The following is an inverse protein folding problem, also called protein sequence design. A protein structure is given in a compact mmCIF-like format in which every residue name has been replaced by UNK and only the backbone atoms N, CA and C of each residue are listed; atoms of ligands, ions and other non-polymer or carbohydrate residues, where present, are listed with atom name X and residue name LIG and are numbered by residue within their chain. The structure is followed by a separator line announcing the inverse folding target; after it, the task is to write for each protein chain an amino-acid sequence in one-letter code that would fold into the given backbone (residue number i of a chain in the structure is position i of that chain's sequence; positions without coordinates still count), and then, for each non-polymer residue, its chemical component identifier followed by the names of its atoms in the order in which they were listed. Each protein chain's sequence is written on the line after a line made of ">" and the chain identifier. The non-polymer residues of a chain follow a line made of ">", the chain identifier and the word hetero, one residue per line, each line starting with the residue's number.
data_IF_699445171908
#
_entry.id   IF_699445171908
#
_cell.length_a   1.000
_cell.length_b   1.000
_cell.length_c   1.000
_cell.angle_alpha   90.00
_cell.angle_beta   90.00
_cell.angle_gamma   90.00
#
_symmetry.space_group_name_H-M   'P 1'
#
loop_
_entity.id
_entity.type
_entity.pdbx_description
1 polymer ?
#
# COMPACT_ATOMS: atom_id res chain seq x y z
N UNK A 1 65.75 33.22 -17.44
CA UNK A 1 66.66 32.27 -17.59
C UNK A 1 65.59 30.79 -17.73
N UNK A 2 66.74 30.25 -19.12
CA UNK A 2 65.30 29.10 -19.77
C UNK A 2 66.03 28.31 -18.63
N UNK A 3 64.77 27.32 -17.42
CA UNK A 3 65.76 26.03 -17.10
C UNK A 3 64.27 25.03 -17.46
N UNK A 4 64.53 23.86 -17.91
CA UNK A 4 63.75 22.73 -18.25
C UNK A 4 63.02 22.29 -17.45
N UNK A 5 61.54 22.78 -17.86
CA UNK A 5 60.34 22.03 -16.84
C UNK A 5 60.21 20.26 -17.25
N UNK A 6 60.86 19.84 -17.78
CA UNK A 6 60.68 18.21 -18.52
C UNK A 6 61.55 16.86 -17.24
N UNK A 7 61.49 17.69 -16.17
CA UNK A 7 62.05 16.61 -15.19
C UNK A 7 62.46 16.57 -13.86
N UNK A 8 61.12 16.81 -13.49
CA UNK A 8 60.66 16.87 -11.89
C UNK A 8 59.53 16.03 -11.53
N UNK A 9 60.05 15.29 -10.40
CA UNK A 9 58.95 14.38 -9.96
C UNK A 9 57.76 15.14 -9.85
N UNK A 10 56.53 14.83 -10.74
CA UNK A 10 55.57 15.43 -9.86
C UNK A 10 54.84 15.91 -8.54
N UNK A 11 55.22 15.86 -7.56
CA UNK A 11 54.99 16.15 -5.98
C UNK A 11 55.42 17.52 -6.03
N UNK A 12 56.71 18.03 -6.19
CA UNK A 12 57.55 19.05 -6.69
C UNK A 12 56.92 20.35 -7.22
N UNK A 13 56.25 20.08 -8.64
CA UNK A 13 55.34 20.59 -9.50
C UNK A 13 54.31 21.13 -8.44
N UNK A 14 53.87 19.94 -7.96
CA UNK A 14 52.28 20.21 -6.99
C UNK A 14 52.46 21.50 -6.02
N UNK A 15 53.42 21.31 -5.44
CA UNK A 15 54.52 22.07 -4.10
C UNK A 15 54.22 23.24 -4.61
N UNK A 16 55.01 23.58 -5.91
CA UNK A 16 55.32 25.06 -6.95
C UNK A 16 54.01 25.58 -6.95
N UNK A 17 53.61 24.19 -7.18
CA UNK A 17 51.46 25.07 -8.19
C UNK A 17 50.78 25.44 -7.15
N UNK A 18 50.61 24.88 -5.73
CA UNK A 18 50.16 25.23 -4.57
C UNK A 18 50.45 26.30 -4.40
N UNK A 19 51.38 27.26 -4.22
CA UNK A 19 51.93 28.31 -3.68
C UNK A 19 51.62 29.63 -4.61
N UNK A 20 51.55 29.41 -5.82
CA UNK A 20 50.88 30.58 -6.86
C UNK A 20 49.08 30.33 -6.78
N UNK A 21 48.69 29.78 -6.67
CA UNK A 21 47.10 29.49 -6.39
C UNK A 21 46.17 30.09 -5.88
N UNK A 22 46.06 30.71 -4.65
CA UNK A 22 45.81 31.55 -4.05
C UNK A 22 44.87 32.80 -4.65
N UNK A 23 45.32 32.94 -5.71
CA UNK A 23 44.51 33.71 -6.74
C UNK A 23 43.56 33.39 -7.60
N UNK A 24 44.18 32.32 -8.29
CA UNK A 24 43.46 31.88 -9.45
C UNK A 24 41.87 31.29 -9.40
N UNK A 25 41.98 30.21 -8.15
CA UNK A 25 40.79 29.69 -7.27
C UNK A 25 39.97 31.02 -7.56
N UNK A 26 40.03 31.78 -6.49
CA UNK A 26 39.36 32.82 -6.19
C UNK A 26 38.75 33.68 -7.50
N UNK A 27 39.93 33.90 -8.55
CA UNK A 27 39.49 34.62 -9.90
C UNK A 27 38.20 33.52 -10.35
N UNK A 28 38.79 32.65 -10.56
CA UNK A 28 37.52 31.50 -10.65
C UNK A 28 35.88 31.13 -10.02
N UNK A 29 36.26 31.18 -8.93
CA UNK A 29 34.99 31.35 -7.81
C UNK A 29 34.34 32.75 -7.71
N UNK A 30 35.33 34.26 -8.41
CA UNK A 30 34.28 35.14 -8.57
C UNK A 30 34.06 35.67 -9.83
N UNK A 31 34.55 35.10 -10.83
CA UNK A 31 34.56 35.55 -12.35
C UNK A 31 33.87 34.48 -13.56
N UNK A 32 34.18 33.27 -13.31
CA UNK A 32 33.72 31.73 -13.95
C UNK A 32 33.15 31.31 -13.98
N UNK A 33 32.25 31.11 -12.17
CA UNK A 33 31.31 30.26 -11.66
C UNK A 33 30.78 31.00 -10.66
N UNK A 34 29.65 32.37 -10.36
CA UNK A 34 29.28 32.88 -9.22
C UNK A 34 29.27 31.29 -8.77
N UNK A 35 29.11 31.32 -7.30
CA UNK A 35 28.45 30.54 -6.19
C UNK A 35 27.44 30.26 -6.51
N UNK A 36 26.88 29.01 -6.86
CA UNK A 36 25.42 28.45 -7.21
C UNK A 36 24.60 29.28 -6.04
N UNK A 37 23.59 30.58 -6.38
CA UNK A 37 22.80 30.78 -5.41
C UNK A 37 21.87 30.24 -4.49
N UNK A 38 21.47 29.91 -3.65
CA UNK A 38 21.09 28.74 -2.93
C UNK A 38 19.93 28.75 -3.66
N UNK A 39 18.91 29.07 -4.45
CA UNK A 39 17.97 29.13 -5.25
C UNK A 39 18.55 27.95 -6.33
N UNK A 40 19.52 28.46 -7.53
CA UNK A 40 20.03 27.60 -8.04
C UNK A 40 20.48 26.38 -7.81
N UNK A 41 21.63 26.19 -6.60
CA UNK A 41 21.98 24.55 -5.64
C UNK A 41 20.34 24.07 -5.63
N UNK A 42 19.41 24.90 -5.34
CA UNK A 42 18.36 24.27 -4.64
C UNK A 42 17.64 23.54 -6.12
N UNK A 43 17.42 24.23 -6.98
CA UNK A 43 16.88 23.97 -8.10
C UNK A 43 17.36 22.76 -9.07
N UNK A 44 18.95 22.78 -8.93
CA UNK A 44 20.18 21.90 -9.42
C UNK A 44 19.23 20.75 -8.28
N UNK A 45 19.49 20.32 -7.40
CA UNK A 45 19.43 19.48 -6.73
C UNK A 45 17.79 18.85 -7.02
N UNK A 46 16.59 19.66 -7.10
CA UNK A 46 14.86 19.13 -7.34
C UNK A 46 15.26 18.66 -8.78
N UNK A 47 16.11 19.30 -9.62
CA UNK A 47 15.73 18.55 -11.04
C UNK A 47 17.10 17.41 -11.07
N UNK A 48 18.26 16.88 -10.35
CA UNK A 48 18.70 16.14 -10.23
C UNK A 48 17.68 14.59 -9.50
N UNK A 49 17.14 15.10 -7.98
CA UNK A 49 15.98 14.47 -7.65
C UNK A 49 14.82 13.77 -8.47
N UNK A 50 14.08 14.79 -9.64
CA UNK A 50 13.35 14.26 -10.24
C UNK A 50 13.84 13.55 -11.55
N UNK A 51 14.77 13.43 -11.89
CA UNK A 51 15.58 12.97 -13.06
C UNK A 51 15.66 11.64 -12.17
N UNK A 52 16.63 11.52 -11.15
CA UNK A 52 16.57 10.06 -10.52
C UNK A 52 15.43 9.45 -10.40
N UNK A 53 13.93 9.92 -9.78
CA UNK A 53 12.94 9.29 -9.59
C UNK A 53 12.41 8.64 -10.80
N UNK A 54 12.32 9.65 -11.85
CA UNK A 54 11.63 9.21 -13.01
C UNK A 54 12.75 8.20 -13.80
N UNK A 55 14.26 7.77 -13.67
CA UNK A 55 14.13 7.00 -14.27
C UNK A 55 14.80 5.41 -13.87
N UNK A 56 14.51 6.02 -11.67
CA UNK A 56 14.48 4.89 -11.02
C UNK A 56 12.75 4.29 -10.82
N UNK A 57 12.13 4.76 -10.75
CA UNK A 57 10.47 4.38 -10.73
C UNK A 57 9.33 4.12 -11.58
N UNK A 58 9.93 5.31 -12.27
CA UNK A 58 8.96 6.23 -13.63
C UNK A 58 7.58 6.75 -12.82
N UNK A 59 8.27 7.75 -12.34
CA UNK A 59 6.91 8.33 -11.19
C UNK A 59 7.58 9.68 -11.59
N UNK A 60 6.67 10.87 -10.86
CA UNK A 60 7.45 12.03 -11.08
C UNK A 60 7.66 12.18 -9.48
N UNK A 61 8.23 13.54 -9.41
CA UNK A 61 8.72 13.62 -8.22
C UNK A 61 7.64 14.00 -6.50
N UNK A 62 6.59 14.77 -7.53
CA UNK A 62 5.28 14.77 -6.66
C UNK A 62 4.73 13.80 -6.13
N UNK A 63 4.60 12.44 -7.39
CA UNK A 63 4.03 11.32 -7.06
C UNK A 63 5.08 10.54 -5.92
N UNK A 64 6.29 10.53 -6.13
CA UNK A 64 7.25 9.82 -5.02
C UNK A 64 7.36 10.38 -4.18
N UNK A 65 7.12 11.81 -3.69
CA UNK A 65 6.63 12.82 -2.46
C UNK A 65 5.27 12.23 -1.45
N UNK A 66 4.54 11.63 -2.62
CA UNK A 66 3.11 11.09 -1.61
C UNK A 66 3.46 10.08 -1.21
N UNK A 67 4.22 9.32 -1.58
CA UNK A 67 4.92 7.84 -1.33
C UNK A 67 5.61 8.08 -0.11
N UNK A 68 6.20 9.05 0.35
CA UNK A 68 7.35 9.31 1.57
C UNK A 68 6.75 10.00 2.44
N UNK A 69 5.53 10.57 2.12
CA UNK A 69 4.13 11.05 3.31
C UNK A 69 3.65 9.87 3.81
N UNK A 70 3.18 8.78 2.88
CA UNK A 70 2.31 7.56 3.13
C UNK A 70 3.56 6.33 3.82
N UNK A 71 4.60 6.20 3.50
CA UNK A 71 5.52 5.85 3.94
C UNK A 71 5.69 6.18 6.15
N UNK A 72 6.21 7.40 5.81
CA UNK A 72 6.17 8.22 7.22
C UNK A 72 5.37 8.25 7.89
N UNK A 73 4.26 8.37 7.59
CA UNK A 73 2.66 8.67 8.50
C UNK A 73 2.78 7.00 8.73
N UNK A 74 2.70 6.04 7.96
CA UNK A 74 3.14 4.33 8.41
C UNK A 74 3.82 4.18 9.45
N UNK A 75 5.09 4.95 9.31
CA UNK A 75 5.97 4.68 10.55
C UNK A 75 5.92 5.16 11.63
N UNK A 76 5.49 6.61 11.64
CA UNK A 76 4.50 7.29 13.15
C UNK A 76 3.61 7.01 13.21
N UNK A 77 2.70 6.19 13.44
CA UNK A 77 1.55 5.51 13.36
C UNK A 77 2.21 4.54 14.26
N UNK A 78 2.86 3.35 13.54
CA UNK A 78 4.00 2.27 14.48
C UNK A 78 4.59 2.87 15.71
N UNK A 79 5.05 4.03 15.68
CA UNK A 79 6.54 4.23 16.36
C UNK A 79 7.58 3.77 16.10
N UNK A 80 7.72 3.10 14.84
CA UNK A 80 8.90 2.16 14.32
C UNK A 80 9.00 1.74 12.81
N UNK A 81 10.08 1.63 12.30
CA UNK A 81 10.33 1.65 10.74
C UNK A 81 10.06 0.16 10.56
N UNK A 82 10.00 -0.43 11.80
CA UNK A 82 9.99 -1.63 11.49
C UNK A 82 9.39 -2.60 12.64
N UNK A 83 7.87 -3.22 12.72
CA UNK A 83 6.78 -3.62 13.56
C UNK A 83 7.52 -4.96 13.92
N UNK A 84 8.35 -5.85 13.02
CA UNK A 84 8.99 -6.50 13.72
C UNK A 84 9.93 -7.46 13.64
N UNK A 85 11.06 -7.42 14.56
CA UNK A 85 12.78 -6.99 13.99
C UNK A 85 12.73 -8.90 13.48
N UNK A 86 13.81 -8.65 12.59
CA UNK A 86 14.17 -9.99 11.76
C UNK A 86 14.58 -11.15 12.79
N UNK A 87 14.28 -12.13 12.42
CA UNK A 87 15.24 -13.70 13.46
C UNK A 87 16.27 -13.29 13.05
N UNK A 88 17.10 -13.27 14.07
CA UNK A 88 18.49 -13.03 14.45
C UNK A 88 19.41 -14.14 13.72
N UNK A 89 18.92 -15.32 13.43
CA UNK A 89 19.63 -16.71 13.02
C UNK A 89 19.62 -16.90 11.94
N UNK A 90 18.74 -16.40 11.02
CA UNK A 90 18.12 -15.93 9.76
C UNK A 90 19.45 -14.75 8.72
N UNK A 91 20.13 -15.47 7.92
CA UNK A 91 20.84 -14.55 7.08
C UNK A 91 20.00 -14.15 6.67
N UNK A 92 20.40 -12.48 6.41
CA UNK A 92 19.31 -11.28 5.75
C UNK A 92 19.58 -11.02 4.08
N UNK A 93 18.63 -10.92 3.53
CA UNK A 93 19.16 -10.53 2.30
C UNK A 93 18.47 -9.23 2.29
N UNK A 94 18.85 -8.10 2.51
CA UNK A 94 19.07 -6.52 3.38
C UNK A 94 17.99 -5.96 2.01
N UNK A 95 18.27 -6.17 0.29
CA UNK A 95 18.23 -5.80 -0.95
C UNK A 95 16.41 -6.34 -1.29
N UNK A 96 16.21 -7.19 -0.66
CA UNK A 96 14.76 -7.69 -1.32
C UNK A 96 13.74 -7.46 -0.55
N UNK A 97 12.60 -7.43 -0.87
CA UNK A 97 11.25 -7.51 -0.34
C UNK A 97 9.95 -8.21 -0.90
N UNK A 98 9.11 -8.95 -0.32
CA UNK A 98 7.71 -9.39 -0.83
C UNK A 98 7.07 -8.17 -0.07
N UNK A 99 6.07 -7.90 -1.24
CA UNK A 99 4.43 -6.61 -1.10
C UNK A 99 3.47 -7.71 -1.24
N UNK A 100 2.59 -7.60 -0.14
CA UNK A 100 1.40 -8.21 -0.29
C UNK A 100 -0.02 -7.15 -0.01
N UNK A 101 -0.80 -7.51 -1.12
CA UNK A 101 -2.08 -6.65 -0.98
C UNK A 101 -2.79 -7.23 0.15
N UNK A 102 -3.86 -7.40 0.90
CA UNK A 102 -4.46 -7.69 1.96
C UNK A 102 -5.65 -8.29 1.21
N UNK A 103 -6.55 -7.42 0.86
CA UNK A 103 -8.26 -8.03 0.59
C UNK A 103 -7.95 -8.77 -0.64
N UNK A 104 -8.61 -9.94 -0.66
CA UNK A 104 -8.48 -11.27 -1.41
C UNK A 104 -7.18 -11.68 -1.82
N UNK A 105 -6.46 -10.99 -1.62
CA UNK A 105 -4.82 -11.32 -1.65
C UNK A 105 -4.52 -12.66 -0.23
N UNK A 106 -4.45 -11.49 0.71
CA UNK A 106 -4.07 -11.79 2.19
C UNK A 106 -5.21 -13.06 2.53
N UNK A 107 -6.74 -12.18 2.36
CA UNK A 107 -7.50 -12.63 3.30
C UNK A 107 -8.54 -12.63 2.39
N UNK A 108 -9.84 -13.43 3.33
CA UNK A 108 -11.09 -13.49 1.89
C UNK A 108 -11.97 -12.53 2.42
N UNK A 109 -12.44 -11.63 1.48
CA UNK A 109 -13.23 -10.45 1.30
C UNK A 109 -12.36 -8.92 1.81
N UNK A 110 -12.73 -8.11 1.89
CA UNK A 110 -12.44 -6.55 2.68
C UNK A 110 -12.56 -6.23 3.86
N UNK A 111 -10.95 -6.34 4.32
CA UNK A 111 -10.58 -5.84 5.71
C UNK A 111 -11.35 -4.80 5.96
N UNK A 112 -12.25 -3.65 5.00
CA UNK A 112 -12.10 -2.65 5.65
C UNK A 112 -13.66 -2.84 6.07
N UNK A 113 -14.65 -3.78 5.39
CA UNK A 113 -15.41 -4.30 5.86
C UNK A 113 -15.98 -5.27 7.27
N UNK A 114 -14.81 -6.20 7.08
CA UNK A 114 -14.43 -6.42 8.29
C UNK A 114 -14.62 -5.28 10.13
N UNK A 115 -13.16 -4.63 9.52
CA UNK A 115 -13.30 -3.24 10.39
C UNK A 115 -14.53 -2.99 10.46
N UNK A 116 -15.38 -2.34 9.71
CA UNK A 116 -16.10 -1.22 10.46
C UNK A 116 -17.16 -2.60 10.57
N UNK A 117 -17.56 -3.80 10.75
CA UNK A 117 -18.72 -3.99 10.91
C UNK A 117 -17.99 -4.95 12.78
N UNK A 118 -16.33 -4.81 13.08
CA UNK A 118 -15.72 -5.04 14.64
C UNK A 118 -16.22 -3.54 15.09
N UNK A 119 -15.81 -2.54 14.50
CA UNK A 119 -16.43 -1.12 15.21
C UNK A 119 -17.51 -0.47 15.42
N UNK A 120 -18.38 -1.42 14.82
CA UNK A 120 -20.27 -1.19 15.15
C UNK A 120 -20.46 -2.27 16.71
N UNK A 121 -19.64 -3.05 16.41
CA UNK A 121 -20.02 -4.12 17.68
C UNK A 121 -19.55 -3.53 18.69
N UNK A 122 -18.07 -2.70 19.09
CA UNK A 122 -17.72 -2.52 19.78
C UNK A 122 -18.15 -0.91 20.33
N UNK A 123 -19.49 -0.36 19.59
CA UNK A 123 -20.16 0.57 19.87
C UNK A 123 -19.20 1.77 19.39
N UNK A 124 -17.87 1.66 18.70
CA UNK A 124 -17.19 2.65 18.49
C UNK A 124 -17.75 4.06 17.05
N UNK A 125 -18.29 3.31 16.35
CA UNK A 125 -19.23 3.18 15.26
C UNK A 125 -20.37 3.03 15.65
N UNK A 126 -21.16 3.41 15.14
CA UNK A 126 -23.03 3.81 15.18
C UNK A 126 -23.47 3.01 13.87
N UNK A 127 -24.51 1.90 13.51
CA UNK A 127 -24.86 1.21 12.58
C UNK A 127 -25.74 2.38 11.38
N UNK A 128 -25.79 3.64 12.35
CA UNK A 128 -27.06 4.81 11.57
C UNK A 128 -26.06 5.43 11.01
N UNK A 129 -24.58 5.71 11.23
CA UNK A 129 -22.98 6.14 10.78
C UNK A 129 -22.75 5.75 9.60
N UNK A 130 -22.97 4.21 9.52
CA UNK A 130 -22.95 3.35 8.59
C UNK A 130 -23.95 3.50 7.16
N UNK A 131 -24.93 3.89 7.77
CA UNK A 131 -26.44 3.39 6.61
C UNK A 131 -26.02 4.08 5.57
N UNK A 132 -25.57 5.64 5.40
CA UNK A 132 -25.48 6.07 4.32
C UNK A 132 -24.27 5.41 3.24
N UNK A 133 -23.33 4.88 3.79
CA UNK A 133 -22.21 4.51 2.76
C UNK A 133 -22.81 2.84 2.36
N UNK A 134 -23.48 2.40 3.43
CA UNK A 134 -24.24 0.62 2.94
C UNK A 134 -25.56 1.05 2.00
N UNK A 135 -26.03 2.06 1.68
CA UNK A 135 -27.00 2.57 0.82
C UNK A 135 -26.31 2.62 -0.54
N UNK A 136 -25.08 3.30 -0.43
CA UNK A 136 -24.79 4.00 -1.45
C UNK A 136 -24.00 2.67 -1.79
N UNK A 137 -23.41 2.04 -1.61
CA UNK A 137 -22.76 0.54 -2.29
C UNK A 137 -23.65 -0.16 -2.70
N UNK A 138 -25.19 -0.59 -1.90
CA UNK A 138 -25.91 -1.43 -2.38
C UNK A 138 -26.80 -0.73 -3.86
N UNK A 139 -26.30 0.55 -3.76
CA UNK A 139 -27.16 1.31 -5.52
C UNK A 139 -26.10 1.23 -6.09
N UNK A 140 -24.65 0.82 -5.98
CA UNK A 140 -23.77 0.91 -6.97
C UNK A 140 -23.70 -0.78 -7.31
N UNK A 141 -24.08 -1.71 -6.28
CA UNK A 141 -24.06 -3.09 -7.21
C UNK A 141 -25.19 -3.35 -7.28
N UNK A 142 -25.93 -2.44 -7.95
CA UNK A 142 -27.30 -2.05 -8.45
C UNK A 142 -27.24 -1.50 -9.60
N UNK A 143 -27.22 -0.58 -9.67
CA UNK A 143 -26.61 0.12 -10.72
C UNK A 143 -25.68 0.03 -11.45
N UNK A 144 -24.49 -0.29 -11.12
CA UNK A 144 -23.42 -0.54 -12.11
C UNK A 144 -22.22 0.70 -12.76
N UNK A 145 -22.85 1.70 -11.79
CA UNK A 145 -21.93 2.91 -12.83
C UNK A 145 -21.29 3.56 -11.49
N UNK A 146 -20.00 3.93 -11.33
CA UNK A 146 -18.83 4.52 -10.73
C UNK A 146 -18.56 5.93 -11.17
N UNK A 147 -18.86 7.20 -10.56
CA UNK A 147 -18.00 8.24 -10.75
C UNK A 147 -16.45 8.31 -9.93
N UNK A 148 -16.03 9.21 -10.45
CA UNK A 148 -14.33 9.20 -9.51
C UNK A 148 -14.79 10.07 -8.07
N UNK A 149 -15.85 10.92 -8.37
CA UNK A 149 -16.53 11.69 -7.08
C UNK A 149 -16.59 10.31 -5.90
N UNK A 150 -17.02 9.10 -6.15
CA UNK A 150 -17.54 8.50 -5.24
C UNK A 150 -16.52 8.20 -4.66
N UNK A 151 -15.13 7.88 -5.06
CA UNK A 151 -14.10 7.43 -3.92
C UNK A 151 -13.70 8.83 -2.80
N UNK A 152 -13.21 9.65 -3.24
CA UNK A 152 -13.30 11.05 -2.69
C UNK A 152 -14.66 11.10 -1.91
N UNK A 153 -16.11 11.15 -1.60
CA UNK A 153 -17.03 11.35 -1.18
C UNK A 153 -17.24 10.22 0.09
N UNK A 154 -16.87 9.02 -0.53
CA UNK A 154 -16.30 7.84 0.62
C UNK A 154 -15.35 7.73 1.56
N UNK A 155 -13.97 8.21 1.09
CA UNK A 155 -13.06 8.75 2.07
C UNK A 155 -13.40 9.53 2.87
N UNK A 156 -14.15 11.08 2.54
CA UNK A 156 -14.75 11.80 3.17
C UNK A 156 -15.27 11.68 4.40
N UNK A 157 -16.33 10.04 3.84
CA UNK A 157 -17.98 9.85 4.62
C UNK A 157 -16.75 9.30 5.66
N UNK A 158 -16.05 8.00 5.69
CA UNK A 158 -14.99 7.34 6.03
C UNK A 158 -14.27 8.31 7.19
N UNK A 159 -13.31 9.05 7.07
CA UNK A 159 -12.74 9.90 8.18
C UNK A 159 -13.64 10.57 8.90
N UNK A 160 -14.75 11.49 8.59
CA UNK A 160 -15.57 11.83 9.36
C UNK A 160 -15.78 11.13 10.52
N UNK A 161 -16.42 9.17 10.57
CA UNK A 161 -16.62 8.63 11.59
C UNK A 161 -15.70 8.42 12.30
N UNK A 162 -14.78 8.55 11.76
CA UNK A 162 -13.59 8.82 13.19
C UNK A 162 -12.45 9.85 13.70
N UNK A 163 -13.08 10.90 12.99
CA UNK A 163 -12.72 12.23 13.61
C UNK A 163 -13.69 13.06 15.01
N UNK A 164 -12.21 12.97 15.73
CA UNK A 164 -12.79 13.48 17.36
C UNK A 164 -12.99 11.92 18.30
N UNK A 165 -12.31 10.78 17.71
CA UNK A 165 -12.11 9.74 17.95
C UNK A 165 -10.82 9.10 18.90
N UNK A 166 -10.43 8.44 19.75
CA UNK A 166 -8.95 8.67 20.44
C UNK A 166 -8.73 7.42 19.29
N UNK A 167 -7.63 7.80 19.10
CA UNK A 167 -6.65 6.84 18.21
C UNK A 167 -6.16 5.60 19.08
N UNK A 168 -5.81 5.93 19.92
CA UNK A 168 -5.32 4.48 21.01
C UNK A 168 -6.41 3.49 21.31
N UNK A 169 -7.89 4.24 21.37
CA UNK A 169 -8.90 3.05 21.23
C UNK A 169 -9.22 2.01 19.76
N UNK A 170 -8.74 3.30 18.94
CA UNK A 170 -9.06 2.89 17.63
C UNK A 170 -7.53 1.10 17.42
N UNK A 171 -6.47 1.59 17.78
CA UNK A 171 -5.91 0.77 17.67
C UNK A 171 -5.97 -0.90 18.32
N UNK A 172 -6.43 -0.73 19.68
CA UNK A 172 -6.66 -1.46 20.50
C UNK A 172 -7.87 -2.73 19.82
N UNK A 173 -9.25 -1.95 19.42
CA UNK A 173 -9.84 -2.44 18.68
C UNK A 173 -9.61 -3.15 17.46
N UNK A 174 -8.47 -2.42 16.60
CA UNK A 174 -8.32 -2.92 15.36
C UNK A 174 -7.70 -4.34 15.49
N UNK A 175 -6.26 -3.73 16.56
CA UNK A 175 -6.10 -5.47 17.39
C UNK A 175 -6.77 -7.21 17.61
N UNK A 176 -8.05 -6.37 18.00
CA UNK A 176 -8.96 -7.35 18.56
C UNK A 176 -9.42 -7.90 17.43
N UNK A 177 -10.24 -6.63 16.62
CA UNK A 177 -10.61 -7.15 15.24
C UNK A 177 -10.24 -8.21 14.56
N UNK A 178 -8.90 -8.35 14.19
CA UNK A 178 -7.58 -9.01 13.65
C UNK A 178 -7.90 -9.88 13.80
N UNK A 179 -7.98 -10.36 15.64
CA UNK A 179 -7.81 -11.56 16.16
C UNK A 179 -8.91 -12.41 16.07
N UNK A 180 -9.71 -12.04 16.21
CA UNK A 180 -11.13 -12.88 16.04
C UNK A 180 -12.10 -13.07 14.99
N UNK A 181 -11.57 -11.57 13.79
CA UNK A 181 -12.33 -11.84 12.64
C UNK A 181 -11.55 -12.14 11.37
N UNK A 182 -10.37 -10.87 11.23
CA UNK A 182 -9.82 -10.73 9.99
C UNK A 182 -8.50 -12.28 9.56
N UNK A 183 -7.96 -12.65 10.46
CA UNK A 183 -7.02 -13.30 10.71
C UNK A 183 -7.98 -15.15 10.44
N UNK A 184 -9.45 -15.23 10.93
CA UNK A 184 -10.24 -15.80 10.50
C UNK A 184 -10.79 -16.17 8.69
N UNK A 185 -10.16 -15.61 8.11
CA UNK A 185 -10.35 -15.44 7.20
C UNK A 185 -9.06 -15.20 6.31
N UNK A 186 -8.16 -15.55 6.39
CA UNK A 186 -6.62 -15.38 6.00
C UNK A 186 -6.87 -16.63 5.28
N UNK A 187 -5.75 -16.68 4.05
CA UNK A 187 -5.47 -17.68 3.20
C UNK A 187 -3.87 -17.84 3.09
N UNK A 188 -4.30 -19.17 3.93
CA UNK A 188 -3.01 -20.22 4.74
C UNK A 188 -1.84 -19.95 3.26
N UNK A 189 -2.29 -20.59 2.19
CA UNK A 189 -1.47 -20.90 1.10
C UNK A 189 -0.60 -19.34 0.58
N UNK A 190 -1.51 -18.34 0.98
CA UNK A 190 -0.92 -16.57 1.06
C UNK A 190 0.51 -16.69 2.04
N UNK A 191 -0.08 -16.72 3.50
CA UNK A 191 0.73 -16.47 4.92
C UNK A 191 1.47 -17.66 4.19
N UNK A 192 1.90 -18.74 3.95
CA UNK A 192 2.94 -19.43 3.60
C UNK A 192 3.47 -18.73 2.61
N UNK A 193 3.55 -18.38 1.57
CA UNK A 193 4.26 -17.69 0.89
C UNK A 193 4.89 -16.62 1.47
N UNK A 194 4.84 -15.83 2.04
CA UNK A 194 5.04 -14.56 2.86
C UNK A 194 6.51 -15.18 4.49
N UNK A 195 5.74 -16.45 4.30
CA UNK A 195 7.00 -17.47 5.67
C UNK A 195 8.35 -17.80 4.84
N UNK A 196 7.86 -18.16 3.24
CA UNK A 196 8.92 -18.40 2.44
C UNK A 196 10.03 -17.13 2.13
N UNK A 197 9.18 -16.03 2.11
CA UNK A 197 10.33 -14.85 2.14
C UNK A 197 10.90 -14.39 3.25
N UNK A 198 10.44 -14.27 4.70
CA UNK A 198 10.90 -14.74 6.07
C UNK A 198 12.08 -15.28 6.40
N UNK A 199 11.67 -17.00 5.75
CA UNK A 199 12.80 -18.00 5.90
C UNK A 199 13.70 -17.59 5.30
N UNK A 200 13.65 -17.11 3.55
CA UNK A 200 14.92 -16.28 2.83
C UNK A 200 15.33 -15.16 3.43
N UNK A 201 15.11 -14.29 4.69
CA UNK A 201 15.68 -13.65 5.56
C UNK A 201 15.60 -11.69 4.95
N UNK A 202 14.49 -12.03 3.71
CA UNK A 202 13.90 -11.28 2.76
C UNK A 202 12.48 -10.63 3.74
N UNK A 203 12.67 -8.96 3.62
CA UNK A 203 11.35 -7.96 4.35
C UNK A 203 10.21 -8.51 3.52
N UNK A 204 9.10 -8.64 4.71
CA UNK A 204 7.90 -8.94 4.31
C UNK A 204 6.97 -7.82 4.55
N UNK A 205 6.46 -6.87 3.61
CA UNK A 205 5.15 -5.18 3.72
C UNK A 205 3.70 -5.54 3.18
N UNK A 206 3.03 -5.72 4.14
CA UNK A 206 1.53 -5.47 3.86
C UNK A 206 1.43 -3.87 3.09
N UNK A 207 0.72 -3.49 1.89
CA UNK A 207 0.68 -2.71 1.36
C UNK A 207 -0.85 -2.66 0.68
N UNK A 208 -1.52 -1.66 1.35
CA UNK A 208 -3.21 -1.88 0.97
C UNK A 208 -3.81 -0.50 1.46
N UNK A 209 -4.70 -0.27 0.88
CA UNK A 209 -6.14 0.97 1.18
C UNK A 209 -7.05 0.77 2.33
N UNK A 210 -6.39 0.25 2.87
CA UNK A 210 -7.10 -0.09 4.40
C UNK A 210 -6.13 0.48 5.63
N UNK A 211 -6.69 1.12 6.72
CA UNK A 211 -6.01 1.86 7.85
C UNK A 211 -5.49 1.41 8.23
N UNK A 212 -3.67 1.87 8.19
CA UNK A 212 -2.80 1.11 8.95
C UNK A 212 -2.33 0.54 9.62
N UNK A 213 -3.53 1.00 10.67
CA UNK A 213 -3.52 0.27 12.04
C UNK A 213 -4.18 -1.08 11.71
N UNK A 214 -4.93 -1.85 11.01
CA UNK A 214 -5.51 -3.21 11.10
C UNK A 214 -4.03 -3.95 10.33
N UNK A 215 -3.79 -3.05 9.11
CA UNK A 215 -2.09 -3.70 8.29
C UNK A 215 -0.83 -3.74 9.57
N UNK A 216 -0.75 -2.35 10.00
CA UNK A 216 0.77 -3.18 11.60
C UNK A 216 -0.07 -4.06 12.25
N UNK A 217 -1.22 -4.22 12.83
CA UNK A 217 -1.63 -5.49 13.77
C UNK A 217 -1.87 -6.93 13.09
N UNK A 218 -1.97 -7.16 11.84
CA UNK A 218 -1.87 -8.25 10.95
C UNK A 218 -0.16 -8.52 10.87
N UNK A 219 0.88 -6.92 10.43
CA UNK A 219 2.20 -7.47 10.59
C UNK A 219 2.47 -8.09 11.99
N UNK A 220 2.18 -7.67 12.99
CA UNK A 220 2.70 -8.08 14.10
C UNK A 220 2.25 -9.37 14.55
N UNK A 221 1.24 -10.09 13.98
CA UNK A 221 0.21 -11.37 14.51
C UNK A 221 1.05 -12.34 13.49
N UNK A 222 1.60 -11.94 12.55
CA UNK A 222 2.02 -12.87 11.37
C UNK A 222 3.57 -12.64 11.52
N UNK A 223 4.09 -12.09 12.11
CA UNK A 223 5.25 -11.87 11.95
C UNK A 223 5.76 -10.80 10.69
N UNK A 224 5.36 -10.05 10.46
CA UNK A 224 6.24 -9.48 8.87
C UNK A 224 6.31 -8.45 9.21
N UNK A 225 7.98 -7.52 8.44
CA UNK A 225 8.14 -6.79 8.64
C UNK A 225 7.83 -5.47 8.68
N UNK A 226 6.39 -5.32 8.35
CA UNK A 226 5.24 -3.87 8.32
C UNK A 226 4.41 -3.85 7.49
N UNK A 227 3.86 -2.85 7.67
CA UNK A 227 2.23 -2.32 6.83
C UNK A 227 2.53 -0.96 6.58
N UNK A 228 2.04 -0.68 5.13
CA UNK A 228 1.96 0.39 4.56
C UNK A 228 -0.04 0.61 4.38
N UNK A 229 -0.09 1.32 5.05
CA UNK A 229 -1.81 1.85 4.57
C UNK A 229 -2.57 2.81 4.53
N UNK A 230 -3.91 3.27 4.15
CA UNK A 230 -4.33 4.35 4.64
C UNK A 230 -4.17 5.32 5.95
N UNK A 231 -3.60 6.29 6.16
CA UNK A 231 -3.01 7.15 7.49
C UNK A 231 -4.04 7.97 7.58
N UNK A 232 -4.98 8.20 8.40
CA UNK A 232 -5.42 9.38 9.30
C UNK A 232 -4.96 10.23 10.09
N UNK A 233 -4.59 11.25 9.99
CA UNK A 233 -3.87 12.64 10.46
C UNK A 233 -4.44 12.51 11.86
N UNK A 234 -3.17 12.33 12.84
CA UNK A 234 -3.56 12.70 14.44
C UNK A 234 -3.57 13.97 14.96
N UNK A 235 -3.59 14.30 15.57
CA UNK A 235 -3.66 15.20 16.78
C UNK A 235 -3.90 15.15 18.22
N UNK A 236 -2.61 15.49 19.48
CA UNK A 236 -3.31 15.30 20.35
C UNK A 236 -3.94 14.14 20.95
N UNK A 237 -3.57 12.74 20.45
CA UNK A 237 -4.34 11.80 20.64
C UNK A 237 -5.40 11.33 19.82
N UNK A 238 -5.95 12.11 19.25
CA UNK A 238 -7.44 12.24 18.23
C UNK A 238 -7.60 12.31 16.68
N UNK A 239 -7.82 11.73 16.12
CA UNK A 239 -8.49 11.97 14.55
C UNK A 239 -8.82 13.36 14.21
N UNK A 240 -8.36 13.84 13.08
CA UNK A 240 -8.26 15.62 12.88
C UNK A 240 -10.01 15.07 11.83
N UNK A 241 -9.91 14.09 11.25
CA UNK A 241 -10.56 13.61 10.26
C UNK A 241 -10.20 14.06 8.62
N UNK A 242 -8.59 14.25 8.68
CA UNK A 242 -7.93 13.96 7.24
C UNK A 242 -7.04 12.94 7.26
N UNK A 243 -6.26 13.13 6.13
CA UNK A 243 -5.27 12.18 5.94
C UNK A 243 -4.06 12.61 6.16
N UNK A 244 -3.33 11.61 6.19
CA UNK A 244 -1.35 12.28 5.63
C UNK A 244 -1.01 11.60 4.62
N UNK A 245 -1.00 12.34 3.44
CA UNK A 245 -0.78 12.08 1.77
C UNK A 245 -2.14 11.73 1.62
N UNK A 246 -2.15 10.49 0.68
CA UNK A 246 -3.34 10.39 0.26
C UNK A 246 -3.92 8.83 0.57
N UNK A 247 -4.70 8.30 -0.04
CA UNK A 247 -5.10 6.85 0.05
C UNK A 247 -4.19 6.14 -1.21
N UNK A 248 -3.85 5.10 -0.33
CA UNK A 248 -3.28 3.41 -0.75
C UNK A 248 -3.88 2.99 -1.47
N UNK A 249 -4.43 3.60 -2.23
CA UNK A 249 -5.20 2.93 -3.41
C UNK A 249 -4.77 2.93 -5.23
N UNK A 250 -4.45 1.95 -5.81
CA UNK A 250 -4.35 2.31 -7.21
C UNK A 250 -2.38 2.47 -7.47
N UNK A 251 -2.38 3.89 -8.46
CA UNK A 251 -1.16 4.45 -8.37
C UNK A 251 -0.88 4.79 -6.91
N UNK A 252 -1.12 4.81 -5.87
CA UNK A 252 -0.24 5.62 -4.32
C UNK A 252 -0.01 3.79 -4.20
N UNK A 253 -0.07 2.99 -4.31
CA UNK A 253 1.19 1.62 -3.65
C UNK A 253 2.03 1.92 -4.49
N UNK A 254 1.74 2.22 -5.66
CA UNK A 254 3.19 2.53 -6.74
C UNK A 254 4.24 3.20 -5.84
N UNK A 255 3.74 4.83 -5.61
CA UNK A 255 4.36 5.73 -5.03
C UNK A 255 4.60 5.19 -3.35
N UNK A 256 3.95 4.18 -2.77
CA UNK A 256 4.94 4.05 -1.67
C UNK A 256 5.36 3.02 -1.58
N UNK A 257 5.51 1.81 -2.29
CA UNK A 257 6.12 0.86 -2.88
C UNK A 257 7.53 1.83 -3.44
N UNK A 258 7.90 2.62 -4.32
CA UNK A 258 8.98 3.24 -4.38
C UNK A 258 9.39 3.98 -3.56
N UNK A 259 8.95 4.46 -2.86
CA UNK A 259 9.11 5.70 -1.36
C UNK A 259 10.31 4.47 -0.42
N UNK A 260 9.29 3.33 0.07
CA UNK A 260 9.54 2.40 0.83
C UNK A 260 11.14 1.67 0.16
N UNK A 261 10.74 1.51 -1.14
CA UNK A 261 12.43 0.99 -1.82
C UNK A 261 13.95 2.15 -1.34
N UNK A 262 13.50 3.35 -1.72
CA UNK A 262 14.49 4.12 -1.53
C UNK A 262 14.59 4.48 0.01
N UNK A 263 13.98 4.29 1.17
CA UNK A 263 14.36 3.89 2.24
C UNK A 263 15.43 3.10 2.82
N UNK A 264 14.64 1.65 2.20
CA UNK A 264 15.16 0.64 3.01
C UNK A 264 16.25 -0.10 2.00
N UNK A 265 16.32 1.09 0.63
CA UNK A 265 17.59 0.23 -0.36
C UNK A 265 17.61 -0.59 -0.82
N UNK A 266 16.01 -1.01 -1.27
CA UNK A 266 15.60 -2.04 -1.84
C UNK A 266 15.70 -1.86 -3.53
N UNK A 267 16.25 -3.40 -3.87
CA UNK A 267 16.28 -3.82 -5.49
C UNK A 267 15.26 -3.81 -5.82
N UNK A 268 14.35 -3.73 -6.39
CA UNK A 268 13.11 -3.83 -6.97
C UNK A 268 12.97 -5.08 -8.18
N UNK A 269 14.08 -5.28 -8.53
CA UNK A 269 14.28 -6.30 -9.63
C UNK A 269 14.22 -8.06 -8.59
N UNK A 270 14.83 -7.80 -7.70
CA UNK A 270 14.93 -8.69 -6.64
C UNK A 270 13.73 -9.08 -5.77
N UNK A 271 12.49 -7.79 -5.75
CA UNK A 271 11.51 -7.72 -4.96
C UNK A 271 10.37 -8.78 -5.58
N UNK A 272 9.48 -9.22 -4.77
CA UNK A 272 8.25 -9.54 -5.19
C UNK A 272 6.94 -8.98 -4.68
N UNK A 273 5.85 -9.19 -5.45
CA UNK A 273 4.48 -8.64 -5.08
C UNK A 273 3.55 -9.27 -5.17
N UNK A 274 2.12 -9.17 -4.12
CA UNK A 274 1.30 -9.96 -4.96
C UNK A 274 -0.39 -9.20 -4.56
N UNK A 275 -1.23 -9.46 -5.56
CA UNK A 275 -2.46 -8.71 -5.43
C UNK A 275 -3.07 -9.46 -6.14
N UNK A 276 -4.84 -9.29 -6.22
CA UNK A 276 -5.69 -10.01 -6.87
C UNK A 276 -6.48 -9.13 -8.06
N UNK A 277 -5.91 -7.62 -7.56
CA UNK A 277 -6.73 -6.43 -8.28
C UNK A 277 -5.89 -6.02 -9.42
N UNK A 278 -6.72 -5.76 -10.52
CA UNK A 278 -6.35 -4.71 -11.72
C UNK A 278 -5.79 -3.54 -11.20
N UNK A 279 -6.21 -3.07 -10.10
CA UNK A 279 -5.41 -1.65 -9.78
C UNK A 279 -4.20 -1.70 -9.32
N UNK A 280 -3.68 -3.04 -9.01
CA UNK A 280 -2.10 -2.89 -8.46
C UNK A 280 -1.72 -3.43 -9.28
N UNK A 281 -2.01 -3.31 -10.60
CA UNK A 281 -0.95 -3.32 -11.88
C UNK A 281 0.14 -2.75 -11.64
N UNK A 282 0.26 -1.26 -11.38
CA UNK A 282 1.21 -0.17 -11.18
C UNK A 282 2.29 -0.86 -10.16
N UNK A 283 1.61 -1.26 -9.37
CA UNK A 283 2.67 -2.00 -8.09
C UNK A 283 3.35 -2.91 -8.68
N UNK A 284 2.49 -4.30 -9.19
CA UNK A 284 2.96 -5.24 -9.59
C UNK A 284 4.30 -4.85 -10.80
N UNK A 285 4.29 -4.40 -11.35
CA UNK A 285 4.94 -3.67 -12.59
C UNK A 285 6.17 -3.38 -12.18
N UNK A 286 6.71 -2.96 -11.05
CA UNK A 286 7.84 -2.31 -10.53
C UNK A 286 8.30 -3.63 -9.68
N UNK A 287 7.96 -4.62 -9.57
CA UNK A 287 8.99 -5.92 -9.17
C UNK A 287 9.70 -7.02 -10.32
N UNK A 288 10.44 -7.46 -9.85
CA UNK A 288 11.01 -8.65 -11.15
C UNK A 288 10.30 -9.61 -10.74
N UNK A 289 9.48 -10.02 -9.72
CA UNK A 289 8.22 -11.38 -9.54
C UNK A 289 6.79 -10.73 -9.00
N UNK A 290 5.92 -9.95 -10.33
CA UNK A 290 4.83 -10.17 -10.01
C UNK A 290 4.05 -11.26 -9.73
N UNK A 291 3.00 -11.63 -9.06
CA UNK A 291 2.04 -12.63 -8.81
C UNK A 291 0.55 -12.43 -8.44
N UNK A 292 -0.38 -12.85 -9.36
CA UNK A 292 -1.86 -12.42 -8.94
C UNK A 292 -2.00 -13.83 -8.41
N UNK A 293 -2.73 -13.03 -7.20
CA UNK A 293 -3.51 -14.29 -6.19
C UNK A 293 -4.62 -13.80 -6.30
N UNK A 294 -5.79 -15.06 -6.84
CA UNK A 294 -7.18 -14.99 -6.56
C UNK A 294 -7.62 -13.43 -7.81
N UNK A 295 -7.11 -13.25 -8.96
CA UNK A 295 -7.28 -12.73 -9.48
C UNK A 295 -8.55 -12.12 -9.90
N UNK A 296 -9.09 -10.93 -10.23
CA UNK A 296 -10.03 -10.45 -10.83
C UNK A 296 -10.17 -10.97 -12.15
N UNK A 297 -11.01 -10.69 -13.19
CA UNK A 297 -10.96 -11.02 -14.56
C UNK A 297 -9.79 -10.03 -15.45
N UNK A 298 -9.83 -8.85 -15.18
CA UNK A 298 -8.87 -7.73 -16.04
C UNK A 298 -7.79 -8.60 -15.58
N UNK A 299 -7.17 -7.94 -14.26
CA UNK A 299 -5.98 -8.83 -13.84
C UNK A 299 -5.70 -10.23 -14.33
N UNK A 300 -6.40 -10.93 -14.37
CA UNK A 300 -6.34 -12.44 -14.72
C UNK A 300 -5.67 -12.43 -16.24
N UNK A 301 -6.23 -11.43 -17.15
CA UNK A 301 -5.84 -11.45 -18.14
C UNK A 301 -4.86 -10.67 -18.77
N UNK A 302 -4.23 -9.69 -17.84
CA UNK A 302 -3.63 -9.39 -17.85
C UNK A 302 -1.88 -10.34 -17.62
N UNK A 303 -2.03 -10.63 -16.58
CA UNK A 303 -1.22 -11.66 -15.58
C UNK A 303 -0.83 -12.48 -16.92
N UNK A 304 -1.87 -13.24 -17.88
CA UNK A 304 -1.77 -14.27 -18.86
C UNK A 304 -1.19 -13.71 -20.47
N UNK A 305 -1.54 -12.03 -20.36
CA UNK A 305 -0.38 -11.25 -21.47
C UNK A 305 1.20 -11.21 -21.22
N UNK A 306 0.77 -11.05 -19.73
CA UNK A 306 2.58 -10.45 -19.10
C UNK A 306 3.25 -11.62 -19.06
N UNK A 307 3.03 -12.97 -19.08
CA UNK A 307 3.13 -13.86 -18.77
C UNK A 307 3.37 -14.58 -16.70
N UNK A 308 2.79 -13.32 -16.03
CA UNK A 308 2.65 -13.31 -14.81
C UNK A 308 2.50 -14.81 -13.80
N UNK A 309 3.15 -15.10 -13.04
CA UNK A 309 2.04 -16.27 -12.29
C UNK A 309 1.33 -16.13 -11.82
N UNK A 310 -0.19 -16.88 -11.76
CA UNK A 310 -1.28 -17.00 -10.81
C UNK A 310 -1.66 -17.85 -10.34
N UNK A 311 -2.09 -17.66 -9.40
CA UNK A 311 -2.37 -18.51 -8.27
C UNK A 311 -3.89 -18.24 -7.75
N UNK A 312 -4.91 -19.50 -7.84
CA UNK A 312 -5.69 -19.78 -7.31
C UNK A 312 -6.27 -20.68 -6.11
N UNK A 313 -6.95 -19.68 -4.94
CA UNK A 313 -7.21 -20.43 -3.51
C UNK A 313 -7.91 -20.26 -3.43
N UNK A 314 -9.32 -19.72 -4.07
CA UNK A 314 -10.46 -19.32 -4.15
C UNK A 314 -11.47 -20.83 -4.24
N UNK A 315 -11.76 -21.81 -3.62
CA UNK A 315 -12.43 -22.87 -3.47
C UNK A 315 -13.58 -22.42 -4.76
N UNK A 316 -13.20 -23.13 -5.98
CA UNK A 316 -14.51 -23.34 -7.14
C UNK A 316 -15.79 -24.70 -5.94
N UNK A 317 -16.70 -23.25 -5.49
CA UNK A 317 -17.67 -23.97 -5.16
C UNK A 317 -18.52 -24.49 -6.45
N UNK A 318 -18.49 -25.42 -6.84
CA UNK A 318 -18.83 -26.18 -7.88
C UNK A 318 -20.70 -25.74 -7.57
N UNK A 319 -20.96 -24.90 -8.41
CA UNK A 319 -23.08 -24.82 -8.54
C UNK A 319 -23.56 -26.01 -8.88
N UNK A 320 -22.95 -27.32 -8.20
CA UNK A 320 -23.73 -28.27 -8.28
C UNK A 320 -24.71 -28.42 -6.80
N UNK A 321 -25.93 -27.24 -6.66
CA UNK A 321 -26.80 -27.70 -5.83
C UNK A 321 -27.64 -26.59 -5.51
N UNK A 322 -27.80 -25.64 -6.15
CA UNK A 322 -29.14 -24.48 -6.18
C UNK A 322 -29.98 -24.28 -7.16
N UNK A 323 -30.09 -25.35 -8.37
CA UNK A 323 -31.13 -25.32 -8.64
C UNK A 323 -32.03 -25.88 -7.68
N UNK A 324 -31.99 -27.07 -7.53
CA UNK A 324 -33.07 -27.44 -6.32
C UNK A 324 -33.69 -26.51 -5.37
N UNK A 325 -32.52 -25.90 -4.31
CA UNK A 325 -33.15 -24.50 -3.57
C UNK A 325 -34.17 -23.79 -4.24
N UNK A 326 -33.72 -23.06 -5.51
CA UNK A 326 -34.27 -22.16 -6.02
C UNK A 326 -35.89 -22.82 -6.50
N UNK A 327 -35.88 -23.81 -7.13
CA UNK A 327 -37.16 -24.82 -7.14
C UNK A 327 -37.96 -25.23 -5.82
N UNK A 328 -37.44 -25.45 -5.03
CA UNK A 328 -37.89 -25.35 -4.06
C UNK A 328 -38.69 -23.89 -3.50
N UNK A 329 -38.02 -23.20 -3.56
CA UNK A 329 -38.18 -21.77 -2.78
C UNK A 329 -39.60 -21.02 -4.06
N UNK A 330 -39.69 -21.24 -5.31
CA UNK A 330 -40.87 -20.87 -6.59
C UNK A 330 -41.50 -21.75 -5.99
N UNK A 331 -41.65 -22.77 -5.80
CA UNK A 331 -43.25 -24.07 -4.99
C UNK A 331 -43.39 -23.99 -4.63
N UNK A 332 -42.96 -23.07 -3.18
CA UNK A 332 -43.97 -22.47 -1.57
C UNK A 332 -44.62 -21.00 -2.06
N UNK A 333 -43.72 -19.80 -3.28
CA UNK A 333 -44.72 -18.71 -3.48
C UNK A 333 -45.79 -19.34 -4.22
N UNK A 334 -45.29 -20.11 -4.99
CA UNK A 334 -46.81 -20.36 -5.58
C UNK A 334 -47.84 -21.13 -4.97
N UNK A 335 -47.61 -21.98 -4.27
CA UNK A 335 -48.46 -22.63 -2.79
C UNK A 335 -49.28 -21.71 -2.00
N UNK A 336 -48.21 -20.65 -1.42
CA UNK A 336 -48.91 -19.64 -0.86
C UNK A 336 -49.97 -18.65 -1.57
N UNK A 337 -49.79 -18.35 -2.72
CA UNK A 337 -50.55 -17.36 -3.64
C UNK A 337 -51.92 -18.52 -4.13
N UNK A 338 -51.66 -19.98 -4.46
CA UNK A 338 -52.97 -20.37 -4.69
C UNK A 338 -53.44 -20.40 -3.38
N UNK A 339 -53.50 -20.85 -1.90
CA UNK A 339 -53.91 -20.52 -1.16
C UNK A 339 -54.94 -19.34 -0.83
N UNK A 340 -54.34 -18.31 -0.55
CA UNK A 340 -54.67 -17.24 -0.62
C UNK A 340 -56.03 -16.74 -1.85
N UNK A 341 -55.70 -17.08 -2.73
CA UNK A 341 -57.08 -17.09 -3.75
C UNK A 341 -58.03 -17.63 -3.39
N UNK A 342 -57.61 -19.19 -3.10
CA UNK A 342 -58.61 -20.30 -2.71
C UNK A 342 -59.58 -19.38 -1.66
N UNK A 343 -58.70 -19.23 -0.94
CA UNK A 343 -59.58 -18.00 0.67
C UNK A 343 -60.19 -17.06 0.25
N UNK A 344 -59.94 -16.18 -0.39
CA UNK A 344 -60.85 -14.59 -0.90
C UNK A 344 -61.68 -15.05 -2.13
N UNK A 345 -61.85 -16.70 -2.39
CA UNK A 345 -63.26 -17.47 -3.10
C UNK A 345 -64.46 -17.68 -1.87
N UNK A 346 -64.15 -17.99 -0.58
CA UNK A 346 -64.95 -18.94 -0.05
C UNK A 346 -65.53 -17.83 1.28
N UNK A 347 -65.05 -16.43 0.84
CA UNK A 347 -64.99 -15.25 1.66
C UNK A 347 -66.13 -14.50 0.83
#
# INVERSE_FOLDING_TARGET
>A
MSADFANLPGSEFLAQWSVSHGNLRRFLEDTAMPPLDDDAQRAAGQAAAEAAVQDTFGIDLADFSLGVDSVSGAFATAGTSTVTPPDPDIPQDTEAAAFFDVDNTLIQGSSLVLLAAGLARHRFITLRELLPALVKQLRFRLSGSENHDDIASGREHALSLVKGKSVDELRDLCAEIVDQQVLTKAYQPTIELASMHIAAGQQVWLVSATPVQIGQALAERLGFTGALGTVAEEKDGYFTGRLVGDILHGPGKKHAVAALAAIQQLDLQQCTAYSDSINDIPMLSMVGTPVAINPDRALRAHAQSAGWAVREYRRVRRVAGNRAALLAAAGVALGAAAAAWAWRRRS
#
